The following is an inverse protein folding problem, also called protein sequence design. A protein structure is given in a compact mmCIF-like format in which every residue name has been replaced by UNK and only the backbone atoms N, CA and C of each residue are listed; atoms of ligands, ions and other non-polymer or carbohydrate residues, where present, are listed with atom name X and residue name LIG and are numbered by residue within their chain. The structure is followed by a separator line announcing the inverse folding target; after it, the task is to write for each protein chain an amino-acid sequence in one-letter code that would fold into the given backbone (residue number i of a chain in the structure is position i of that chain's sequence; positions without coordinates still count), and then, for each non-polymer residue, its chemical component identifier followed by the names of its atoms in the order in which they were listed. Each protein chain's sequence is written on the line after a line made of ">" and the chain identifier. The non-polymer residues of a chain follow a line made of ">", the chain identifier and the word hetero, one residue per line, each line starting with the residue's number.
data_IF_241201491380
#
_entry.id   IF_241201491380
#
_cell.length_a   1.000
_cell.length_b   1.000
_cell.length_c   1.000
_cell.angle_alpha   90.00
_cell.angle_beta   90.00
_cell.angle_gamma   90.00
#
_symmetry.space_group_name_H-M   'P 1'
#
loop_
_entity.id
_entity.type
_entity.pdbx_description
1 polymer ?
#
# COMPACT_ATOMS: atom_id res chain seq x y z
N UNK A 1 -18.64 21.04 0.61
CA UNK A 1 -17.05 20.29 0.02
C UNK A 1 -17.18 19.63 1.13
N UNK A 2 -17.05 18.68 1.64
CA UNK A 2 -16.29 17.32 2.86
C UNK A 2 -15.12 17.93 2.62
N UNK A 3 -14.13 18.63 3.74
CA UNK A 3 -13.11 18.93 3.74
C UNK A 3 -11.93 17.03 3.77
N UNK A 4 -11.93 16.69 2.77
CA UNK A 4 -11.21 15.56 3.08
C UNK A 4 -9.42 16.03 3.52
N UNK A 5 -8.92 15.16 5.03
CA UNK A 5 -7.73 15.58 5.17
C UNK A 5 -6.96 14.13 5.22
N UNK A 6 -5.52 13.92 4.78
CA UNK A 6 -4.91 12.77 4.92
C UNK A 6 -3.65 13.27 6.01
N UNK A 7 -4.02 12.15 7.14
CA UNK A 7 -2.92 12.14 7.82
C UNK A 7 -1.79 11.52 7.63
N UNK A 8 -0.58 11.81 7.84
CA UNK A 8 0.54 10.73 8.08
C UNK A 8 0.48 9.99 8.78
N UNK A 9 0.93 8.63 8.67
CA UNK A 9 0.81 7.37 9.64
C UNK A 9 2.13 6.89 9.88
N UNK A 10 3.08 6.62 8.40
CA UNK A 10 4.24 6.19 8.39
C UNK A 10 4.48 6.31 7.25
N UNK A 11 6.12 6.85 7.93
CA UNK A 11 7.21 6.75 6.55
C UNK A 11 8.32 5.76 6.40
N UNK A 12 8.62 6.09 5.15
CA UNK A 12 9.79 5.41 4.88
C UNK A 12 9.78 3.75 4.85
N UNK A 13 8.18 2.91 4.80
CA UNK A 13 7.86 1.81 4.92
C UNK A 13 8.85 1.21 3.69
N UNK A 14 9.47 -0.22 4.21
CA UNK A 14 10.49 -0.61 2.97
C UNK A 14 9.26 -2.23 2.19
N UNK A 15 9.02 -1.83 1.00
CA UNK A 15 8.60 -2.77 -0.36
C UNK A 15 9.65 -3.83 0.12
N UNK A 16 8.55 -5.08 0.27
CA UNK A 16 8.99 -5.98 0.51
C UNK A 16 8.61 -7.19 -0.69
N UNK A 17 9.39 -8.05 -1.29
CA UNK A 17 9.79 -9.37 -2.35
C UNK A 17 8.73 -10.27 -1.73
N UNK A 18 7.69 -11.18 -2.88
CA UNK A 18 7.44 -12.42 -2.66
C UNK A 18 8.67 -13.19 -1.80
N UNK A 19 9.57 -13.05 -1.87
CA UNK A 19 10.03 -14.12 -0.82
C UNK A 19 10.67 -13.74 0.70
N UNK A 20 10.34 -12.27 0.51
CA UNK A 20 10.33 -11.90 1.93
C UNK A 20 9.11 -12.54 3.14
N UNK A 21 8.34 -12.39 2.57
CA UNK A 21 7.17 -12.89 2.93
C UNK A 21 6.95 -14.02 4.35
N UNK A 22 6.45 -14.51 5.20
CA UNK A 22 5.99 -16.09 5.18
C UNK A 22 5.25 -16.95 4.45
N UNK A 23 5.49 -17.77 4.85
CA UNK A 23 4.41 -18.88 4.45
C UNK A 23 2.99 -18.89 4.60
N UNK A 24 2.84 -18.40 5.41
CA UNK A 24 1.29 -17.84 5.67
C UNK A 24 1.05 -16.50 4.99
N UNK A 25 1.89 -15.34 5.49
CA UNK A 25 1.20 -14.47 4.23
C UNK A 25 1.38 -14.76 2.73
N UNK A 26 2.31 -15.47 2.23
CA UNK A 26 1.87 -16.04 0.77
C UNK A 26 1.16 -17.05 0.64
N UNK A 27 0.17 -17.24 1.71
CA UNK A 27 -0.89 -17.64 1.46
C UNK A 27 -2.24 -16.85 1.79
N UNK A 28 -2.01 -15.82 2.26
CA UNK A 28 -2.96 -14.64 2.03
C UNK A 28 -3.17 -13.84 0.73
N UNK A 29 -1.86 -13.76 0.08
CA UNK A 29 -1.58 -13.44 -1.04
C UNK A 29 -1.87 -14.14 -2.37
N UNK A 30 -3.18 -15.46 -2.01
CA UNK A 30 -3.66 -16.36 -3.18
C UNK A 30 -4.25 -15.87 -4.36
N UNK A 31 -4.42 -14.35 -4.47
CA UNK A 31 -4.67 -13.51 -5.52
C UNK A 31 -3.28 -13.44 -6.52
N UNK A 32 -1.57 -13.63 -5.72
CA UNK A 32 -0.95 -13.24 -6.87
C UNK A 32 -0.34 -14.67 -8.09
N UNK A 33 -0.21 -14.53 -9.16
CA UNK A 33 -0.01 -15.37 -10.09
C UNK A 33 1.14 -16.05 -9.53
N UNK A 34 1.99 -17.42 -10.07
CA UNK A 34 3.34 -17.30 -9.96
C UNK A 34 4.16 -17.05 -10.92
N UNK A 35 3.83 -16.16 -11.57
CA UNK A 35 5.07 -15.55 -13.19
C UNK A 35 4.49 -13.67 -12.41
N UNK A 36 3.29 -13.36 -11.52
CA UNK A 36 3.64 -12.73 -11.30
C UNK A 36 4.59 -11.71 -10.06
N UNK A 37 4.77 -13.12 -8.79
CA UNK A 37 5.25 -13.07 -7.89
C UNK A 37 6.92 -12.05 -7.80
N UNK A 38 7.59 -12.24 -8.90
CA UNK A 38 8.93 -11.58 -8.98
C UNK A 38 9.03 -10.13 -8.81
N UNK A 39 7.32 -9.46 -9.33
CA UNK A 39 7.40 -8.09 -9.99
C UNK A 39 6.14 -7.51 -8.75
N UNK A 40 5.44 -8.41 -7.49
CA UNK A 40 5.21 -7.65 -6.67
C UNK A 40 5.39 -7.23 -5.74
N UNK A 41 4.78 -6.50 -5.10
CA UNK A 41 5.52 -5.66 -3.96
C UNK A 41 4.34 -5.38 -3.02
N UNK A 42 5.10 -5.93 -1.85
CA UNK A 42 4.19 -5.95 -0.54
C UNK A 42 4.62 -4.90 0.24
N UNK A 43 3.47 -4.43 1.25
CA UNK A 43 4.11 -3.78 2.88
C UNK A 43 3.27 -4.42 3.95
N UNK A 44 4.43 -4.11 5.03
CA UNK A 44 3.74 -4.26 6.59
C UNK A 44 2.94 -3.39 6.69
N UNK A 45 2.07 -3.05 7.46
CA UNK A 45 0.98 -1.91 8.34
C UNK A 45 0.31 -2.48 8.89
N UNK A 46 0.76 -2.06 10.14
CA UNK A 46 -0.30 -2.39 11.41
C UNK A 46 0.13 -4.11 11.40
N UNK A 47 -1.18 -4.69 11.80
CA UNK A 47 -0.95 -6.56 11.90
C UNK A 47 -1.51 -7.09 10.24
N UNK A 48 -1.20 -6.26 9.28
CA UNK A 48 -1.78 -7.21 7.78
C UNK A 48 -0.28 -6.22 6.83
N UNK A 49 -0.58 -7.67 5.80
CA UNK A 49 0.17 -7.14 4.66
C UNK A 49 -0.58 -6.59 3.85
N UNK A 50 -0.36 -5.70 2.84
CA UNK A 50 -0.99 -5.04 2.02
C UNK A 50 0.05 -5.75 0.18
N UNK A 51 -0.13 -6.13 -0.91
CA UNK A 51 -0.46 -5.66 -2.33
C UNK A 51 -0.23 -4.15 -2.45
N UNK A 52 0.55 -3.82 -2.85
CA UNK A 52 0.67 -2.61 -3.77
C UNK A 52 -0.41 -2.39 -4.88
N UNK A 53 -0.33 -3.77 -6.00
CA UNK A 53 -0.75 -3.51 -6.55
C UNK A 53 -2.73 -3.58 -6.47
N UNK A 54 -3.33 -3.65 -5.25
CA UNK A 54 -4.20 -3.42 -5.03
C UNK A 54 -4.63 -2.11 -4.90
N UNK A 55 -3.70 -1.20 -4.68
CA UNK A 55 -3.99 0.39 -4.46
C UNK A 55 -3.77 1.23 -5.93
N UNK A 56 -5.21 2.23 -5.98
CA UNK A 56 -5.43 2.54 -7.23
C UNK A 56 -5.23 3.86 -7.24
N UNK A 57 -4.61 4.14 -8.37
CA UNK A 57 -4.05 5.70 -8.57
C UNK A 57 -4.93 6.41 -8.20
N UNK A 58 -4.70 7.60 -7.22
CA UNK A 58 -5.77 8.40 -7.10
C UNK A 58 -4.94 10.06 -7.36
N UNK A 59 -5.59 10.73 -8.76
CA UNK A 59 -5.07 11.98 -8.96
C UNK A 59 -5.74 13.10 -8.20
N UNK A 60 -6.41 12.83 -6.77
CA UNK A 60 -7.75 13.97 -6.32
C UNK A 60 -6.00 14.29 -5.64
N UNK A 61 -5.27 13.38 -4.78
CA UNK A 61 -3.91 14.22 -4.36
C UNK A 61 -2.89 14.35 -4.68
N UNK A 62 -2.56 14.97 -5.08
CA UNK A 62 -1.05 15.51 -6.54
C UNK A 62 0.07 14.54 -5.23
N UNK A 63 0.50 14.68 -3.93
CA UNK A 63 1.50 14.35 -3.40
C UNK A 63 1.30 12.36 -3.02
N UNK A 64 -0.13 12.38 -3.11
CA UNK A 64 -0.61 10.76 -2.80
C UNK A 64 -0.60 10.25 -3.54
N UNK A 65 0.23 8.80 -4.33
CA UNK A 65 0.00 8.30 -5.40
C UNK A 65 -1.12 7.63 -5.58
N UNK A 66 -1.17 6.65 -4.90
CA UNK A 66 -2.43 6.16 -4.97
C UNK A 66 -3.18 5.54 -2.97
N UNK A 67 -4.77 4.57 -3.60
CA UNK A 67 -5.28 4.33 -2.11
C UNK A 67 -5.99 3.08 -2.07
N UNK A 68 -6.34 2.95 -1.42
CA UNK A 68 -7.26 1.54 -0.95
C UNK A 68 -8.00 1.45 0.11
N UNK A 69 -9.22 1.33 -0.03
CA UNK A 69 -10.69 1.92 0.33
C UNK A 69 -10.58 0.86 1.80
N UNK A 70 -10.47 1.56 2.99
CA UNK A 70 -10.70 0.75 4.24
C UNK A 70 -12.36 0.53 4.76
N UNK A 71 -12.87 1.36 4.40
CA UNK A 71 -14.29 1.58 4.29
C UNK A 71 -15.01 2.69 3.61
N UNK A 72 -16.33 2.86 3.80
CA UNK A 72 -16.89 4.09 2.94
C UNK A 72 -16.33 5.45 3.22
N UNK A 73 -15.85 5.76 4.25
CA UNK A 73 -15.37 6.65 5.18
C UNK A 73 -13.91 7.30 5.01
N UNK A 74 -13.28 6.17 5.02
CA UNK A 74 -11.68 6.06 4.96
C UNK A 74 -10.94 5.39 3.87
N UNK A 75 -9.67 6.23 3.65
CA UNK A 75 -8.74 4.69 2.32
C UNK A 75 -7.25 5.30 3.18
N UNK A 76 -6.49 3.98 2.98
CA UNK A 76 -5.05 4.42 3.16
C UNK A 76 -4.48 4.98 2.41
N UNK A 77 -4.35 6.04 1.97
CA UNK A 77 -3.10 6.50 1.29
C UNK A 77 -1.56 6.14 1.17
N UNK A 78 -0.93 5.87 0.16
CA UNK A 78 0.82 5.58 -0.62
C UNK A 78 1.00 6.56 -1.12
N UNK A 79 2.43 7.36 -0.62
CA UNK A 79 3.05 7.72 -1.50
C UNK A 79 4.63 7.19 -1.89
N UNK A 80 5.03 6.38 -2.89
CA UNK A 80 6.10 6.32 -3.08
C UNK A 80 7.26 6.90 -3.45
N UNK A 81 8.45 7.10 -2.13
CA UNK A 81 9.29 7.78 -2.36
C UNK A 81 10.30 7.55 -3.16
N UNK A 82 10.90 8.93 -3.44
CA UNK A 82 12.25 9.12 -4.51
C UNK A 82 13.16 7.97 -4.94
N UNK A 83 13.10 7.12 -3.70
CA UNK A 83 14.38 5.60 -4.16
C UNK A 83 13.22 4.80 -5.14
N UNK A 84 12.05 4.74 -4.84
CA UNK A 84 10.81 3.55 -5.28
C UNK A 84 10.70 2.17 -4.46
N UNK A 85 12.46 2.20 -3.41
CA UNK A 85 11.99 0.98 -2.32
C UNK A 85 11.43 0.97 -1.35
N UNK A 86 10.61 2.13 -0.90
CA UNK A 86 9.86 2.81 0.02
C UNK A 86 8.66 3.54 0.06
N UNK A 87 7.98 3.41 0.93
CA UNK A 87 6.17 4.27 0.76
C UNK A 87 6.34 5.04 1.94
N UNK A 88 5.65 6.19 2.26
CA UNK A 88 5.03 6.88 2.84
C UNK A 88 3.63 6.70 3.25
N UNK A 89 3.39 6.23 4.64
CA UNK A 89 1.55 5.87 4.16
C UNK A 89 0.76 6.63 5.02
N UNK A 90 -0.32 7.12 4.83
CA UNK A 90 -1.32 8.44 5.27
C UNK A 90 -2.96 7.58 5.04
N UNK A 91 -3.62 8.56 6.39
CA UNK A 91 -4.85 7.76 6.35
C UNK A 91 -6.20 9.39 5.73
N UNK A 92 -6.91 8.70 5.13
CA UNK A 92 -7.63 9.99 4.54
C UNK A 92 -8.89 9.59 5.02
N UNK A 93 -9.38 10.83 5.76
CA UNK A 93 -10.96 10.27 6.66
C UNK A 93 -11.98 12.08 5.89
#
# INVERSE_FOLDING_TARGET
>A
MTDFTISPKAENVWLESWLDLSPAEQKEMDHVEPDEQTSSRFFHYQDSVYDIADFMRDDRFPEWHAGYPLNAFAMLMIRVTDSGDAIDIGLLH
#
